data_IF_358836037992
#
_entry.id   IF_358836037992
#
_cell.length_a   1.000
_cell.length_b   1.000
_cell.length_c   1.000
_cell.angle_alpha   90.00
_cell.angle_beta   90.00
_cell.angle_gamma   90.00
#
_symmetry.space_group_name_H-M   'P 1'
#
loop_
_entity.id
_entity.type
_entity.pdbx_description
1 polymer ?
#
# COMPACT_ATOMS: atom_id res chain seq x y z
N UNK A 1 3.91 21.84 -79.17
CA UNK A 1 4.43 21.25 -78.07
C UNK A 1 5.41 21.77 -77.77
N UNK A 2 5.55 22.09 -75.98
CA UNK A 2 6.55 22.13 -75.51
C UNK A 2 6.42 22.12 -74.19
N UNK A 3 6.99 20.73 -73.75
CA UNK A 3 6.88 19.94 -72.76
C UNK A 3 7.26 20.74 -71.55
N UNK A 4 7.00 20.72 -70.27
CA UNK A 4 7.78 21.19 -69.33
C UNK A 4 8.17 20.32 -68.48
N UNK A 5 9.46 19.90 -69.38
CA UNK A 5 10.65 18.84 -69.14
C UNK A 5 11.56 19.59 -67.47
N UNK A 6 11.03 20.41 -67.36
CA UNK A 6 11.72 21.07 -66.79
C UNK A 6 11.50 21.55 -64.89
N UNK A 7 10.75 21.60 -65.06
CA UNK A 7 9.51 21.29 -63.67
C UNK A 7 9.29 19.46 -62.82
N UNK A 8 9.55 18.07 -64.24
CA UNK A 8 9.32 17.29 -63.64
C UNK A 8 10.70 16.84 -63.51
N UNK A 9 11.93 17.53 -64.19
CA UNK A 9 13.18 17.07 -63.78
C UNK A 9 13.39 17.76 -62.40
N UNK A 10 12.85 18.74 -61.84
CA UNK A 10 13.12 19.21 -60.66
C UNK A 10 12.74 18.40 -59.61
N UNK A 11 11.83 17.99 -59.88
CA UNK A 11 10.32 16.94 -58.86
C UNK A 11 11.53 16.08 -58.23
N UNK A 12 11.53 15.53 -59.53
CA UNK A 12 12.37 14.15 -59.64
C UNK A 12 14.21 14.10 -59.07
N UNK A 13 14.77 15.55 -58.76
CA UNK A 13 16.01 15.54 -58.41
C UNK A 13 15.67 15.81 -56.43
N UNK A 14 14.55 16.39 -56.16
CA UNK A 14 14.27 16.33 -54.63
C UNK A 14 13.56 15.23 -53.93
N UNK A 15 13.08 14.30 -54.55
CA UNK A 15 12.78 12.74 -54.43
C UNK A 15 14.38 12.06 -54.26
N UNK A 16 14.95 12.17 -54.63
CA UNK A 16 16.39 11.34 -54.22
C UNK A 16 17.39 12.34 -53.47
N UNK A 17 17.00 13.14 -53.01
CA UNK A 17 17.81 14.09 -51.86
C UNK A 17 17.61 13.66 -50.53
N UNK A 18 16.08 13.37 -50.72
CA UNK A 18 15.60 12.31 -49.43
C UNK A 18 15.80 11.38 -48.61
N UNK A 19 16.42 10.78 -49.91
CA UNK A 19 16.75 9.19 -49.23
C UNK A 19 18.12 8.99 -48.86
N UNK A 20 18.71 10.33 -47.71
CA UNK A 20 19.83 10.69 -47.26
C UNK A 20 19.63 10.00 -45.61
N UNK A 21 20.44 8.70 -45.73
CA UNK A 21 20.50 8.43 -43.90
C UNK A 21 19.59 8.10 -43.09
N UNK A 22 19.22 7.03 -43.02
CA UNK A 22 18.99 5.65 -42.35
C UNK A 22 20.41 5.59 -41.32
N UNK A 23 21.07 6.64 -41.11
CA UNK A 23 22.57 6.04 -40.32
C UNK A 23 22.15 4.87 -39.45
N UNK A 24 22.36 3.75 -39.57
CA UNK A 24 22.76 2.63 -38.30
C UNK A 24 22.62 3.48 -37.47
N UNK A 25 21.88 3.57 -36.52
CA UNK A 25 21.85 3.89 -35.07
C UNK A 25 23.59 3.35 -34.48
N UNK A 26 24.16 3.83 -34.10
CA UNK A 26 25.66 3.43 -33.10
C UNK A 26 25.43 2.35 -32.07
N UNK A 27 25.94 1.71 -32.07
CA UNK A 27 25.70 0.25 -31.10
C UNK A 27 25.00 0.80 -29.88
N UNK A 28 24.42 0.33 -29.08
CA UNK A 28 23.51 0.91 -27.43
C UNK A 28 25.11 0.50 -26.93
N UNK A 29 25.21 1.21 -25.61
CA UNK A 29 26.19 1.13 -24.77
C UNK A 29 25.71 0.57 -23.47
N UNK A 30 24.50 0.38 -23.69
CA UNK A 30 23.65 -0.22 -22.59
C UNK A 30 24.02 -1.79 -22.05
N UNK A 31 23.53 -2.03 -21.44
CA UNK A 31 23.94 -3.21 -20.50
C UNK A 31 22.99 -3.50 -19.63
N UNK A 32 21.45 -3.28 -19.75
CA UNK A 32 20.86 -3.39 -18.51
C UNK A 32 19.66 -4.42 -18.92
N UNK A 33 18.94 -5.01 -17.50
CA UNK A 33 17.62 -5.58 -17.80
C UNK A 33 16.57 -4.31 -17.85
N UNK A 34 15.77 -4.28 -18.43
CA UNK A 34 14.48 -3.30 -18.72
C UNK A 34 13.43 -4.20 -17.55
N UNK A 35 12.96 -4.85 -18.04
CA UNK A 35 11.99 -6.02 -17.05
C UNK A 35 12.37 -7.35 -17.57
N UNK A 36 11.79 -8.06 -16.17
CA UNK A 36 11.86 -9.24 -15.46
C UNK A 36 10.73 -10.13 -15.12
N UNK A 37 10.42 -11.21 -16.18
CA UNK A 37 9.21 -12.41 -15.65
C UNK A 37 9.38 -13.82 -15.58
N UNK A 38 8.37 -14.38 -16.10
CA UNK A 38 8.59 -15.74 -16.08
C UNK A 38 7.09 -16.46 -17.03
N UNK A 39 7.30 -17.85 -17.73
CA UNK A 39 6.33 -18.36 -17.83
C UNK A 39 5.42 -18.40 -16.44
N UNK A 40 3.93 -18.34 -16.81
CA UNK A 40 2.83 -18.51 -15.49
C UNK A 40 3.08 -17.52 -14.43
N UNK A 41 3.97 -16.20 -14.64
CA UNK A 41 3.95 -15.30 -13.76
C UNK A 41 2.50 -14.92 -12.92
N UNK A 42 0.90 -15.16 -13.69
CA UNK A 42 0.32 -15.13 -12.90
C UNK A 42 -0.24 -15.80 -12.25
N UNK A 43 0.61 -17.11 -12.35
CA UNK A 43 -0.12 -18.27 -11.18
C UNK A 43 1.10 -18.34 -10.03
N UNK A 44 2.28 -17.80 -10.85
CA UNK A 44 3.46 -18.51 -9.74
C UNK A 44 4.23 -17.17 -8.97
N UNK A 45 3.87 -15.96 -9.31
CA UNK A 45 4.35 -14.69 -8.63
C UNK A 45 3.35 -13.89 -8.11
N UNK A 46 3.66 -12.71 -6.78
CA UNK A 46 2.97 -12.35 -6.54
C UNK A 46 2.71 -10.79 -7.31
N UNK A 47 3.77 -10.75 -8.10
CA UNK A 47 4.10 -9.38 -9.29
C UNK A 47 4.43 -10.06 -10.34
N UNK A 48 3.66 -10.04 -11.54
CA UNK A 48 3.67 -10.44 -12.93
C UNK A 48 4.77 -10.19 -13.79
N UNK A 49 5.09 -8.26 -13.39
CA UNK A 49 6.14 -8.12 -14.09
C UNK A 49 6.84 -7.12 -13.38
N UNK A 50 8.37 -7.48 -13.31
CA UNK A 50 9.09 -6.25 -12.82
C UNK A 50 9.77 -5.19 -13.07
N UNK A 51 9.35 -4.26 -13.09
CA UNK A 51 10.65 -3.14 -13.93
C UNK A 51 11.59 -3.06 -13.16
N UNK A 52 12.76 -3.41 -13.56
CA UNK A 52 13.98 -3.53 -13.48
C UNK A 52 14.91 -2.55 -13.27
N UNK A 53 14.51 -1.32 -12.28
CA UNK A 53 15.77 -0.19 -12.69
C UNK A 53 17.04 -0.03 -12.64
N UNK A 54 17.90 0.88 -11.97
CA UNK A 54 19.45 0.83 -11.49
C UNK A 54 19.61 -0.54 -10.60
N UNK A 55 18.70 -1.41 -10.15
CA UNK A 55 18.99 -2.48 -9.39
C UNK A 55 20.26 -3.89 -9.84
N UNK A 56 20.98 -3.88 -9.06
CA UNK A 56 21.67 -5.47 -9.36
C UNK A 56 20.77 -6.42 -8.73
N UNK A 57 19.68 -6.47 -7.87
CA UNK A 57 19.41 -7.86 -7.57
C UNK A 57 17.88 -7.68 -8.08
N UNK A 58 17.58 -9.08 -8.55
CA UNK A 58 15.94 -8.91 -9.09
C UNK A 58 15.44 -10.37 -8.33
N UNK A 59 14.36 -10.12 -7.55
CA UNK A 59 14.15 -10.85 -7.09
C UNK A 59 12.17 -10.90 -7.14
N UNK A 60 12.00 -12.42 -7.76
CA UNK A 60 10.64 -13.02 -7.76
C UNK A 60 9.94 -13.10 -6.66
N UNK A 61 9.18 -12.86 -6.41
CA UNK A 61 7.89 -12.86 -4.96
C UNK A 61 6.80 -14.20 -5.57
N UNK A 62 7.37 -15.38 -4.69
CA UNK A 62 6.29 -16.51 -5.42
C UNK A 62 5.36 -16.57 -4.66
N UNK A 63 3.78 -17.42 -5.34
CA UNK A 63 2.60 -17.32 -4.06
C UNK A 63 2.80 -18.44 -3.43
N UNK A 64 3.68 -19.29 -3.94
CA UNK A 64 3.59 -20.30 -3.31
C UNK A 64 5.17 -21.21 -3.26
N UNK A 65 5.28 -21.87 -2.39
CA UNK A 65 6.87 -23.08 -2.45
C UNK A 65 6.54 -24.17 -4.24
N UNK A 66 7.59 -23.43 -4.66
CA UNK A 66 7.88 -24.87 -6.13
C UNK A 66 8.71 -25.64 -5.25
N UNK A 67 8.68 -27.08 -5.04
CA UNK A 67 9.73 -28.18 -3.89
C UNK A 67 10.70 -27.88 -4.92
N UNK A 68 10.69 -28.24 -6.36
CA UNK A 68 12.25 -28.08 -7.05
C UNK A 68 13.10 -26.81 -6.96
N UNK A 69 12.42 -25.42 -6.76
CA UNK A 69 12.55 -24.65 -6.90
C UNK A 69 13.58 -23.76 -8.59
N UNK A 70 13.28 -24.61 -9.66
CA UNK A 70 13.53 -24.55 -11.23
C UNK A 70 12.77 -23.83 -11.38
N UNK A 71 13.39 -22.41 -11.95
CA UNK A 71 12.33 -21.64 -12.88
C UNK A 71 13.74 -20.97 -14.51
N UNK A 72 12.80 -20.58 -15.06
CA UNK A 72 13.27 -19.88 -16.85
C UNK A 72 13.23 -18.57 -16.64
N UNK A 73 13.53 -17.62 -15.86
CA UNK A 73 12.92 -16.09 -15.75
C UNK A 73 13.53 -15.74 -17.35
N UNK A 74 12.45 -14.61 -17.60
CA UNK A 74 12.72 -13.99 -18.99
C UNK A 74 12.49 -12.62 -19.00
N UNK A 75 13.88 -11.95 -19.99
CA UNK A 75 14.11 -10.74 -19.60
C UNK A 75 14.15 -9.97 -21.14
N UNK A 76 13.30 -8.97 -21.02
CA UNK A 76 13.43 -7.83 -21.85
C UNK A 76 14.94 -6.91 -21.39
N UNK A 77 15.85 -6.78 -22.51
CA UNK A 77 16.64 -6.22 -22.58
C UNK A 77 17.27 -4.47 -23.18
N UNK A 78 18.50 -4.11 -22.77
CA UNK A 78 18.23 -2.58 -23.63
C UNK A 78 18.72 -3.00 -24.65
N UNK A 79 18.16 -2.48 -26.30
CA UNK A 79 18.67 -2.77 -27.21
C UNK A 79 19.80 -3.19 -27.76
N UNK A 80 19.99 -4.41 -28.19
CA UNK A 80 20.93 -4.94 -28.93
C UNK A 80 21.89 -6.01 -28.16
N UNK A 81 21.33 -5.78 -26.94
CA UNK A 81 22.24 -5.77 -25.56
C UNK A 81 22.07 -7.50 -25.60
N UNK A 82 23.01 -8.56 -24.95
CA UNK A 82 23.22 -10.00 -25.02
C UNK A 82 22.73 -10.70 -23.00
N UNK A 83 22.16 -11.71 -22.86
CA UNK A 83 21.96 -12.25 -21.45
C UNK A 83 23.07 -13.52 -20.97
N UNK A 84 23.77 -13.54 -20.31
CA UNK A 84 24.03 -14.81 -19.86
C UNK A 84 24.27 -15.45 -18.51
N UNK A 85 23.54 -16.65 -18.50
CA UNK A 85 22.46 -17.44 -18.77
C UNK A 85 21.76 -16.82 -20.08
N UNK A 86 21.07 -17.35 -20.60
CA UNK A 86 20.01 -16.68 -21.74
C UNK A 86 19.02 -16.81 -21.22
N UNK A 87 18.12 -15.41 -21.94
CA UNK A 87 17.05 -15.74 -21.29
C UNK A 87 16.09 -16.92 -21.41
N UNK A 88 15.29 -17.30 -20.41
CA UNK A 88 14.20 -18.52 -20.80
C UNK A 88 14.83 -19.76 -20.02
N UNK A 89 16.56 -19.61 -20.01
CA UNK A 89 17.17 -20.65 -19.09
C UNK A 89 16.82 -21.27 -18.29
N UNK A 90 16.15 -22.51 -17.85
CA UNK A 90 15.81 -22.99 -16.64
C UNK A 90 16.83 -23.10 -15.55
N UNK A 91 17.23 -22.78 -14.41
CA UNK A 91 17.91 -22.88 -13.69
C UNK A 91 17.52 -23.33 -12.21
N UNK A 92 18.57 -24.09 -11.23
CA UNK A 92 17.89 -24.05 -9.81
C UNK A 92 18.23 -23.20 -9.01
N UNK A 93 17.38 -22.65 -7.90
CA UNK A 93 17.20 -21.41 -7.86
C UNK A 93 17.40 -22.35 -5.80
N UNK A 94 17.29 -23.49 -5.94
CA UNK A 94 17.48 -23.98 -4.45
C UNK A 94 18.24 -23.60 -3.54
N UNK A 95 19.69 -23.25 -3.83
CA UNK A 95 20.94 -22.83 -3.31
C UNK A 95 21.65 -21.08 -3.14
N UNK A 96 20.33 -20.88 -3.59
CA UNK A 96 20.46 -18.82 -3.57
C UNK A 96 20.34 -17.99 -5.04
N UNK A 97 20.67 -17.07 -4.99
CA UNK A 97 20.54 -16.28 -6.57
C UNK A 97 21.40 -16.96 -7.19
N UNK A 98 20.96 -16.76 -8.67
CA UNK A 98 21.57 -16.71 -10.01
C UNK A 98 22.16 -15.99 -10.67
N UNK A 99 23.43 -15.97 -11.44
CA UNK A 99 24.31 -15.02 -11.52
C UNK A 99 23.72 -14.88 -13.52
N UNK A 100 23.88 -13.33 -13.39
CA UNK A 100 22.94 -13.06 -14.84
C UNK A 100 24.21 -12.31 -15.38
N UNK A 101 24.70 -11.98 -16.93
CA UNK A 101 25.56 -11.15 -17.10
C UNK A 101 25.20 -10.58 -18.51
N UNK A 102 24.44 -9.34 -18.23
CA UNK A 102 24.25 -8.52 -19.62
C UNK A 102 25.52 -7.90 -20.41
N UNK A 103 25.58 -8.09 -21.37
CA UNK A 103 26.72 -7.09 -21.96
C UNK A 103 26.07 -6.61 -23.35
N UNK A 104 26.44 -5.45 -23.14
CA UNK A 104 25.76 -4.29 -23.95
C UNK A 104 26.16 -4.79 -25.70
N UNK A 105 25.76 -4.00 -26.48
CA UNK A 105 25.75 -4.20 -27.88
C UNK A 105 27.17 -3.95 -28.88
N UNK A 106 27.55 -2.81 -28.30
CA UNK A 106 28.57 -2.53 -28.27
C UNK A 106 29.78 -3.82 -27.48
N UNK A 107 29.54 -4.56 -27.20
CA UNK A 107 30.48 -5.50 -26.59
C UNK A 107 31.23 -4.78 -25.73
N UNK A 108 31.37 -3.28 -24.95
CA UNK A 108 32.31 -2.82 -24.48
C UNK A 108 32.01 -3.01 -23.08
N UNK A 109 30.27 -2.61 -22.60
CA UNK A 109 30.26 -2.66 -20.98
C UNK A 109 29.30 -3.95 -20.92
N UNK A 110 29.71 -4.69 -19.58
CA UNK A 110 28.66 -6.11 -19.18
C UNK A 110 28.25 -4.97 -17.30
N UNK A 111 27.17 -5.52 -17.49
CA UNK A 111 26.61 -5.57 -15.86
C UNK A 111 25.94 -7.22 -15.79
N UNK A 112 26.59 -7.03 -13.96
CA UNK A 112 26.12 -8.33 -13.48
C UNK A 112 25.14 -8.12 -12.75
N UNK A 113 24.19 -8.88 -12.75
CA UNK A 113 22.97 -9.26 -12.01
C UNK A 113 22.37 -10.64 -11.01
N UNK A 114 21.98 -10.69 -10.10
CA UNK A 114 21.64 -11.54 -9.10
C UNK A 114 20.49 -11.64 -9.23
N UNK A 115 19.56 -13.08 -9.43
CA UNK A 115 18.25 -13.60 -9.67
C UNK A 115 17.87 -14.43 -8.60
N UNK A 116 16.75 -14.25 -7.99
CA UNK A 116 16.34 -15.11 -7.06
C UNK A 116 15.29 -14.60 -7.12
N UNK A 117 14.57 -16.48 -6.77
CA UNK A 117 12.93 -16.40 -6.39
C UNK A 117 13.03 -16.56 -4.82
N UNK A 118 12.04 -16.10 -4.09
CA UNK A 118 11.81 -16.36 -2.61
C UNK A 118 10.11 -16.81 -2.48
N UNK A 119 9.85 -17.43 -1.49
CA UNK A 119 8.67 -17.55 -1.13
C UNK A 119 8.23 -16.26 -0.25
N UNK A 120 7.28 -15.39 -0.61
CA UNK A 120 7.12 -14.36 0.12
C UNK A 120 6.36 -14.99 0.99
N UNK A 121 6.28 -15.09 2.88
CA UNK A 121 5.32 -15.47 3.54
C UNK A 121 4.13 -13.96 3.56
N UNK A 122 3.46 -14.55 3.87
CA UNK A 122 2.38 -13.66 4.16
C UNK A 122 2.07 -13.30 5.85
N UNK A 123 2.52 -11.70 5.81
CA UNK A 123 2.54 -11.06 7.17
C UNK A 123 1.18 -11.82 8.14
N UNK A 124 1.65 -12.37 9.03
CA UNK A 124 0.15 -12.85 10.40
C UNK A 124 0.61 -11.56 11.05
N UNK A 125 1.48 -11.41 11.49
CA UNK A 125 1.56 -11.14 12.93
C UNK A 125 2.67 -9.14 12.75
N UNK A 126 2.23 -8.41 12.81
CA UNK A 126 1.94 -6.76 13.01
C UNK A 126 2.65 -6.22 14.61
N UNK A 127 3.73 -5.99 15.17
CA UNK A 127 3.89 -5.33 16.21
C UNK A 127 4.25 -3.69 16.08
N UNK A 128 3.89 -3.37 15.03
CA UNK A 128 3.53 -1.83 15.15
C UNK A 128 5.10 -0.54 15.54
N UNK A 129 5.87 -1.42 15.35
CA UNK A 129 7.39 -0.25 16.07
C UNK A 129 8.33 0.03 15.57
N UNK A 130 7.75 -0.02 14.12
CA UNK A 130 8.39 0.55 12.71
C UNK A 130 7.93 1.69 11.82
N UNK A 131 8.52 2.64 12.10
CA UNK A 131 7.73 3.98 11.28
C UNK A 131 9.05 4.51 10.55
N UNK A 132 8.12 5.49 9.76
CA UNK A 132 9.12 6.67 9.22
C UNK A 132 8.14 7.74 9.27
N UNK A 133 9.28 9.03 8.83
CA UNK A 133 8.33 10.35 8.65
C UNK A 133 8.00 10.88 7.53
N UNK A 134 6.75 11.47 7.53
CA UNK A 134 6.69 12.12 6.05
C UNK A 134 6.78 13.76 6.43
N UNK A 135 7.19 14.58 5.24
CA UNK A 135 6.32 15.75 4.92
C UNK A 135 6.04 15.70 3.50
N UNK A 136 4.70 15.80 3.36
CA UNK A 136 4.11 16.31 2.41
C UNK A 136 3.84 14.49 1.77
N UNK A 137 4.76 13.90 0.60
CA UNK A 137 4.86 12.59 -0.09
C UNK A 137 6.24 12.43 0.06
N UNK A 138 6.62 13.27 0.39
CA UNK A 138 8.90 13.15 1.04
C UNK A 138 8.76 12.30 2.00
N UNK A 139 9.72 11.09 2.21
CA UNK A 139 10.32 10.59 3.80
C UNK A 139 11.22 11.28 4.29
N UNK A 140 11.39 11.83 5.16
CA UNK A 140 12.36 12.08 6.10
C UNK A 140 13.55 10.88 6.36
N UNK A 141 14.66 11.31 6.04
CA UNK A 141 15.93 10.80 6.85
C UNK A 141 16.14 10.36 8.53
N UNK A 142 15.85 11.42 9.19
CA UNK A 142 15.43 11.95 10.48
C UNK A 142 14.68 10.93 11.43
N UNK A 143 15.62 10.95 12.56
CA UNK A 143 14.82 10.06 13.58
C UNK A 143 13.35 11.10 14.26
N UNK A 144 12.48 10.62 14.70
CA UNK A 144 11.47 11.52 15.46
C UNK A 144 11.79 11.75 16.82
N UNK A 145 12.17 13.07 17.08
CA UNK A 145 12.17 13.42 18.70
C UNK A 145 10.64 14.31 18.95
N UNK A 146 10.32 13.46 20.03
CA UNK A 146 9.13 13.52 20.78
C UNK A 146 9.25 14.89 21.77
N UNK A 147 10.09 15.59 21.54
CA UNK A 147 10.08 16.78 21.86
C UNK A 147 10.37 18.46 21.25
N UNK A 148 10.50 17.96 19.71
CA UNK A 148 11.01 18.70 18.80
C UNK A 148 9.82 19.26 18.31
N UNK A 149 10.25 20.33 17.71
CA UNK A 149 8.62 21.14 16.95
C UNK A 149 9.17 21.42 15.86
N UNK A 150 9.02 20.95 14.61
CA UNK A 150 9.11 20.66 13.44
C UNK A 150 8.72 21.90 12.65
N UNK A 151 9.26 22.95 11.63
CA UNK A 151 8.53 24.27 11.16
C UNK A 151 7.96 23.90 10.00
N UNK A 152 7.67 22.65 9.67
CA UNK A 152 6.60 22.02 8.82
C UNK A 152 5.57 21.17 9.31
N UNK A 153 4.23 20.99 8.63
CA UNK A 153 3.76 19.75 8.81
C UNK A 153 4.83 18.15 8.73
N UNK A 154 4.63 17.22 9.71
CA UNK A 154 5.55 16.35 9.58
C UNK A 154 4.63 15.10 10.16
N UNK A 155 4.51 13.94 9.74
CA UNK A 155 3.96 13.39 10.12
C UNK A 155 4.49 11.85 10.17
N UNK A 156 3.95 10.64 10.84
CA UNK A 156 4.43 9.23 10.62
C UNK A 156 3.67 8.58 9.49
N UNK A 157 4.42 7.19 8.91
CA UNK A 157 3.23 6.30 8.35
C UNK A 157 4.13 5.30 9.08
N UNK A 158 3.04 4.20 9.92
CA UNK A 158 3.95 2.83 9.92
C UNK A 158 4.77 2.03 8.98
N UNK A 159 5.25 1.54 9.00
CA UNK A 159 5.51 0.38 8.25
C UNK A 159 6.20 -1.14 9.31
N UNK A 160 6.63 -2.14 8.11
CA UNK A 160 7.00 -3.08 8.91
C UNK A 160 8.47 -3.59 7.66
N UNK A 161 9.09 -4.61 8.01
CA UNK A 161 9.91 -5.37 7.21
C UNK A 161 9.45 -6.64 6.74
N UNK A 162 10.30 -6.87 5.53
CA UNK A 162 10.13 -8.58 5.07
C UNK A 162 10.99 -9.26 5.69
N UNK A 163 11.80 -10.51 5.05
CA UNK A 163 12.34 -11.28 6.37
C UNK A 163 14.34 -11.08 5.34
N UNK A 164 13.68 -10.23 4.30
CA UNK A 164 15.22 -9.93 4.25
C UNK A 164 15.41 -8.64 4.23
N UNK A 165 14.84 -8.03 5.46
CA UNK A 165 14.83 -6.34 6.11
C UNK A 165 14.97 -5.65 5.02
N UNK A 166 13.74 -5.44 4.33
CA UNK A 166 13.59 -4.29 3.18
C UNK A 166 12.01 -3.79 3.72
N UNK A 167 12.14 -2.53 3.71
CA UNK A 167 10.88 -1.73 3.90
C UNK A 167 10.08 -2.07 3.16
N UNK A 168 8.70 -2.60 3.86
CA UNK A 168 7.02 -2.65 3.35
C UNK A 168 6.57 -1.87 4.18
N UNK A 169 5.47 -1.12 3.43
CA UNK A 169 4.50 0.06 3.30
C UNK A 169 3.01 -0.48 3.18
N UNK A 170 2.79 -1.87 3.79
CA UNK A 170 1.34 -2.18 4.03
C UNK A 170 0.25 -1.24 5.13
N UNK A 171 0.81 -1.11 5.83
CA UNK A 171 0.35 -0.03 6.70
C UNK A 171 0.01 1.78 5.90
N UNK A 172 -1.09 2.43 5.89
CA UNK A 172 -1.59 3.56 5.23
C UNK A 172 -2.66 3.65 6.34
N UNK A 173 -2.70 5.56 6.30
CA UNK A 173 -3.72 5.83 7.11
C UNK A 173 -4.09 7.64 6.72
N UNK A 174 -4.90 8.25 7.16
CA UNK A 174 -5.54 9.38 6.88
C UNK A 174 -4.69 10.72 7.02
N UNK A 175 -3.46 10.41 7.18
CA UNK A 175 -2.67 11.24 7.71
C UNK A 175 -1.67 12.21 6.73
N UNK A 176 -1.69 11.78 5.37
CA UNK A 176 -1.39 12.29 4.24
C UNK A 176 -2.82 13.15 3.78
N UNK A 177 -3.51 13.04 3.88
CA UNK A 177 -5.10 13.69 3.73
C UNK A 177 -5.40 14.70 4.22
N UNK A 178 -5.09 14.57 5.36
CA UNK A 178 -4.69 15.27 6.65
C UNK A 178 -4.03 16.49 6.59
N UNK A 179 -2.70 16.54 6.64
CA UNK A 179 -1.27 16.98 6.14
C UNK A 179 -1.76 17.84 5.19
N UNK A 180 -2.38 18.09 3.85
CA UNK A 180 -2.84 18.67 2.85
C UNK A 180 -4.23 19.17 2.63
N UNK A 181 -4.90 19.02 3.74
CA UNK A 181 -6.15 19.72 4.12
C UNK A 181 -5.81 21.45 3.85
N UNK A 182 -6.52 22.28 3.42
CA UNK A 182 -6.51 23.62 3.66
C UNK A 182 -6.21 24.33 5.10
N UNK A 183 -5.66 23.59 6.11
CA UNK A 183 -6.23 23.57 7.08
C UNK A 183 -4.87 25.19 7.56
N UNK A 184 -4.97 25.78 7.21
CA UNK A 184 -3.93 26.69 7.30
C UNK A 184 -4.19 27.99 8.76
N UNK A 185 -4.81 27.16 10.28
CA UNK A 185 -4.67 27.61 11.06
C UNK A 185 -4.02 26.41 11.94
N UNK A 186 -4.16 25.03 11.90
CA UNK A 186 -3.56 24.10 12.35
C UNK A 186 -1.86 23.21 12.20
N UNK A 187 -1.16 24.22 12.63
CA UNK A 187 0.37 23.89 12.59
C UNK A 187 0.24 23.04 12.97
N UNK A 188 0.78 21.75 12.86
CA UNK A 188 0.85 20.85 13.45
C UNK A 188 2.41 20.08 13.49
N UNK A 189 3.35 20.89 14.89
CA UNK A 189 4.14 20.65 15.06
C UNK A 189 5.05 20.10 15.40
N UNK A 190 4.14 18.97 15.77
CA UNK A 190 4.76 17.51 16.17
C UNK A 190 3.60 16.20 15.38
N UNK A 191 4.46 15.35 15.25
CA UNK A 191 3.66 14.20 14.88
C UNK A 191 2.91 13.58 15.65
N UNK A 192 3.23 13.67 16.62
CA UNK A 192 1.97 13.10 18.00
C UNK A 192 0.37 13.91 17.89
N UNK A 193 0.45 14.54 17.32
CA UNK A 193 -1.05 15.62 16.95
C UNK A 193 -1.81 15.30 15.70
N UNK A 194 -1.08 14.18 15.04
CA UNK A 194 -1.95 13.90 13.83
C UNK A 194 -2.94 12.56 14.34
N UNK A 195 -3.99 12.40 13.11
CA UNK A 195 -5.04 11.32 13.75
C UNK A 195 -4.40 10.11 13.96
N UNK A 196 -3.19 10.02 13.32
CA UNK A 196 -2.03 8.71 13.25
C UNK A 196 -0.76 8.90 13.84
N UNK A 197 -0.61 8.30 15.09
CA UNK A 197 0.73 8.95 15.41
C UNK A 197 1.26 7.45 16.20
N UNK A 198 3.04 7.56 16.58
CA UNK A 198 3.45 6.95 17.52
C UNK A 198 2.90 7.22 18.64
N UNK A 199 2.75 5.89 19.44
CA UNK A 199 3.20 6.49 21.27
C UNK A 199 4.02 5.02 21.73
N UNK A 200 5.36 5.87 22.99
CA UNK A 200 6.64 4.78 23.01
C UNK A 200 6.25 4.17 24.18
N UNK A 201 5.15 4.02 24.96
CA UNK A 201 4.60 3.22 25.53
C UNK A 201 3.30 2.19 25.21
N UNK A 202 3.43 1.41 24.29
CA UNK A 202 2.55 0.04 23.82
C UNK A 202 2.64 -1.12 24.77
N UNK A 203 1.93 -1.75 24.36
CA UNK A 203 2.07 -3.27 24.77
C UNK A 203 3.13 -3.64 25.20
N UNK A 204 3.72 -3.98 23.88
CA UNK A 204 5.20 -4.30 23.89
C UNK A 204 6.08 -2.92 23.04
N UNK A 205 7.06 -1.95 23.57
CA UNK A 205 7.56 -1.30 23.00
C UNK A 205 6.71 0.02 22.33
N UNK A 206 6.52 -0.12 21.13
CA UNK A 206 5.87 0.92 20.65
C UNK A 206 4.21 0.74 20.21
N UNK A 207 3.58 1.61 19.95
CA UNK A 207 2.16 0.89 19.68
C UNK A 207 1.75 2.57 18.73
N UNK A 208 0.24 2.12 18.16
CA UNK A 208 0.02 3.19 16.94
C UNK A 208 -1.63 3.67 17.57
N UNK A 209 -1.25 5.08 18.05
CA UNK A 209 -2.36 6.26 18.46
C UNK A 209 -3.12 6.65 17.63
N UNK A 210 -4.00 6.19 17.73
CA UNK A 210 -5.03 6.39 16.67
C UNK A 210 -5.85 7.63 17.36
N UNK A 211 -6.77 8.91 16.97
CA UNK A 211 -7.00 10.37 17.73
C UNK A 211 -8.16 10.68 16.90
N UNK A 212 -8.99 10.87 17.31
CA UNK A 212 -9.98 11.38 16.50
C UNK A 212 -10.37 13.32 17.22
N UNK A 213 -9.26 13.76 15.34
CA UNK A 213 -9.19 15.41 16.14
C UNK A 213 -9.81 16.32 15.00
N UNK A 214 -9.73 17.60 15.60
CA UNK A 214 -10.92 18.47 14.68
C UNK A 214 -9.74 18.61 13.42
N UNK A 215 -10.25 19.49 12.19
CA UNK A 215 -9.82 19.76 11.38
C UNK A 215 -9.33 21.50 10.96
N UNK A 216 -10.01 21.86 11.74
CA UNK A 216 -10.23 23.22 11.52
C UNK A 216 -10.90 23.54 10.57
N UNK A 217 -11.35 23.06 10.18
CA UNK A 217 -13.14 23.45 8.62
C UNK A 217 -13.85 23.70 9.48
N UNK A 218 -14.92 25.39 8.99
CA UNK A 218 -16.05 24.66 9.89
C UNK A 218 -16.96 23.47 8.70
N UNK A 219 -17.56 23.40 9.76
CA UNK A 219 -18.51 21.84 9.29
C UNK A 219 -19.76 22.26 8.33
N UNK A 220 -19.30 22.57 6.98
CA UNK A 220 -20.52 23.31 6.23
C UNK A 220 -21.14 22.47 5.31
N UNK A 221 -22.36 22.20 5.53
CA UNK A 221 -23.15 21.42 4.09
C UNK A 221 -23.56 22.64 2.79
N UNK A 222 -22.73 23.00 2.68
CA UNK A 222 -23.10 23.85 0.67
C UNK A 222 -23.47 23.06 0.08
N UNK A 223 -24.59 22.44 -0.21
CA UNK A 223 -25.23 21.69 -1.77
C UNK A 223 -24.58 20.00 -1.05
N UNK A 224 -23.45 19.58 -2.14
CA UNK A 224 -22.92 18.24 -2.28
C UNK A 224 -21.44 18.42 -1.88
N UNK A 225 -20.93 19.66 -1.32
CA UNK A 225 -19.78 19.35 -0.66
C UNK A 225 -19.83 19.45 0.92
N UNK A 226 -19.47 17.36 1.47
CA UNK A 226 -19.17 17.23 2.57
C UNK A 226 -17.65 18.23 3.38
N UNK A 227 -17.90 18.79 4.19
CA UNK A 227 -16.64 19.67 4.58
C UNK A 227 -16.00 18.65 6.01
N UNK A 228 -15.03 17.69 6.19
CA UNK A 228 -14.72 17.28 7.73
C UNK A 228 -14.65 17.84 8.73
N UNK A 229 -15.52 18.29 9.45
CA UNK A 229 -15.24 19.02 10.95
C UNK A 229 -14.10 18.07 11.85
N UNK A 230 -14.05 16.83 11.69
CA UNK A 230 -13.00 16.26 12.66
C UNK A 230 -12.56 15.06 11.36
N UNK A 231 -11.39 14.41 12.16
CA UNK A 231 -10.65 12.98 11.29
C UNK A 231 -10.61 12.86 12.35
N UNK A 232 -11.16 11.08 12.32
CA UNK A 232 -10.94 10.25 12.65
C UNK A 232 -9.45 9.44 12.65
N UNK A 233 -9.09 9.11 13.66
CA UNK A 233 -7.41 8.51 13.49
C UNK A 233 -7.79 7.27 12.92
N UNK A 234 -7.14 6.68 11.87
CA UNK A 234 -7.21 5.31 11.39
C UNK A 234 -5.79 4.99 11.09
N UNK A 235 -6.13 3.58 10.76
CA UNK A 235 -4.80 3.05 10.65
C UNK A 235 -5.36 1.21 9.89
N UNK A 236 -4.74 1.15 8.42
CA UNK A 236 -4.80 0.25 7.70
C UNK A 236 -4.33 -0.54 6.44
N UNK A 237 -4.47 -1.74 6.35
CA UNK A 237 -3.70 -2.28 5.25
C UNK A 237 -3.79 -1.53 4.06
N UNK A 238 -3.19 -1.17 2.76
CA UNK A 238 -3.48 -0.56 1.59
C UNK A 238 -2.60 0.71 1.43
N UNK A 239 -3.95 1.28 0.49
CA UNK A 239 -2.95 2.70 -0.09
C UNK A 239 -3.96 3.62 0.53
N UNK A 240 -3.57 4.95 0.53
CA UNK A 240 -4.23 6.33 0.49
C UNK A 240 -4.22 6.71 -0.94
N UNK A 241 -5.31 7.26 -1.88
CA UNK A 241 -5.47 8.25 -2.60
C UNK A 241 -6.48 9.34 -2.63
N UNK A 242 -6.23 10.26 -2.12
CA UNK A 242 -7.18 11.68 -2.00
C UNK A 242 -7.95 11.75 -2.90
N UNK A 243 -8.97 11.34 -2.75
CA UNK A 243 -10.37 11.27 -3.18
C UNK A 243 -11.04 13.07 -3.26
N UNK A 244 -11.13 14.26 -3.48
CA UNK A 244 -11.14 16.04 -3.03
C UNK A 244 -13.36 15.57 -3.34
N UNK A 245 -13.58 15.01 -4.07
CA UNK A 245 -14.96 14.89 -4.47
C UNK A 245 -15.75 14.09 -3.28
N UNK A 246 -15.11 13.25 -2.74
CA UNK A 246 -15.56 12.12 -2.13
C UNK A 246 -14.69 11.54 -0.44
N UNK A 247 -13.90 12.56 0.11
CA UNK A 247 -12.91 12.27 1.08
C UNK A 247 -13.01 10.75 1.51
N UNK A 248 -14.22 10.30 2.26
CA UNK A 248 -14.45 9.13 3.07
C UNK A 248 -13.60 8.18 1.64
N UNK A 249 -14.05 8.24 0.60
CA UNK A 249 -13.37 7.05 -0.27
C UNK A 249 -12.13 6.88 -0.66
N UNK A 250 -11.34 8.46 -0.23
CA UNK A 250 -10.03 7.84 -0.14
C UNK A 250 -8.96 6.83 0.16
N UNK A 251 -8.95 6.21 1.69
CA UNK A 251 -9.05 5.09 2.10
C UNK A 251 -9.14 3.92 1.02
N UNK A 252 -7.86 3.09 0.58
CA UNK A 252 -8.04 1.71 -0.95
C UNK A 252 -7.55 0.92 0.33
N UNK A 253 -8.63 0.01 0.61
CA UNK A 253 -8.22 -1.27 1.61
C UNK A 253 -8.21 -2.24 0.55
N UNK A 254 -7.22 -2.81 1.11
CA UNK A 254 -6.35 -4.29 0.64
C UNK A 254 -4.94 -4.44 0.16
N UNK A 255 -4.69 -5.19 0.44
CA UNK A 255 -3.39 -5.96 0.53
C UNK A 255 -3.32 -7.54 -0.39
N UNK A 256 -2.69 -7.97 -0.97
CA UNK A 256 -3.03 -9.43 -1.80
C UNK A 256 -2.44 -10.48 -0.75
N UNK A 257 -3.61 -11.03 -0.41
CA UNK A 257 -3.26 -12.35 0.40
C UNK A 257 -2.82 -13.42 0.39
N UNK A 258 -1.88 -13.52 0.45
CA UNK A 258 -0.73 -14.21 -0.94
C UNK A 258 -0.76 -16.27 0.26
N UNK A 259 -1.89 -16.55 0.58
CA UNK A 259 -1.15 -17.72 1.60
C UNK A 259 -2.89 -18.66 1.10
N UNK A 260 -2.58 -19.54 0.86
CA UNK A 260 -3.86 -20.59 1.14
C UNK A 260 -4.60 -21.21 2.53
N UNK A 261 -4.06 -20.22 3.29
CA UNK A 261 -5.05 -21.01 4.79
C UNK A 261 -5.69 -19.76 4.98
N UNK A 262 -6.90 -20.59 5.18
CA UNK A 262 -7.99 -19.58 5.58
C UNK A 262 -8.00 -18.60 6.73
N UNK A 263 -8.55 -17.20 6.78
CA UNK A 263 -8.48 -17.05 8.04
C UNK A 263 -9.03 -16.89 8.70
N UNK A 264 -9.07 -17.02 10.45
CA UNK A 264 -10.17 -17.12 11.44
C UNK A 264 -10.24 -16.22 12.30
N UNK A 265 -9.17 -15.53 12.94
CA UNK A 265 -9.65 -14.47 14.17
C UNK A 265 -8.15 -13.46 13.40
N UNK A 266 -9.09 -12.17 13.75
CA UNK A 266 -7.95 -10.86 13.86
C UNK A 266 -8.20 -10.71 15.50
N UNK A 267 -6.77 -10.70 15.83
CA UNK A 267 -6.63 -9.95 17.57
C UNK A 267 -5.32 -9.47 17.71
N UNK A 268 -5.70 -8.78 18.78
CA UNK A 268 -4.21 -7.82 19.34
C UNK A 268 -5.02 -7.23 20.81
N UNK A 269 -3.85 -6.25 20.97
CA UNK A 269 -4.03 -5.61 22.25
C UNK A 269 -4.74 -4.14 22.32
N UNK A 270 -5.38 -3.42 23.18
CA UNK A 270 -6.31 -2.21 22.76
C UNK A 270 -6.01 -1.37 24.23
N UNK A 271 -5.92 -0.27 24.27
CA UNK A 271 -6.40 0.81 25.08
C UNK A 271 -7.68 1.84 24.38
N UNK A 272 -8.75 2.27 24.78
CA UNK A 272 -9.71 2.98 24.47
C UNK A 272 -10.28 3.97 25.21
N UNK A 273 -10.33 5.15 24.96
CA UNK A 273 -10.97 6.66 25.71
C UNK A 273 -11.84 7.74 24.43
N UNK A 274 -13.17 7.13 25.19
CA UNK A 274 -13.61 8.19 24.54
C UNK A 274 -13.38 9.52 24.96
N UNK A 275 -13.67 10.45 23.61
CA UNK A 275 -13.24 11.77 23.65
C UNK A 275 -14.22 12.56 24.21
N UNK A 276 -14.44 13.91 24.98
CA UNK A 276 -15.17 14.81 24.98
C UNK A 276 -16.94 14.62 24.43
N UNK A 277 -18.00 14.22 24.80
CA UNK A 277 -19.02 14.30 24.28
C UNK A 277 -19.68 15.90 24.34
N UNK A 278 -19.15 16.91 25.11
CA UNK A 278 -19.88 18.44 25.42
C UNK A 278 -18.84 19.10 24.74
N UNK A 279 -19.44 20.31 24.08
CA UNK A 279 -18.94 21.58 23.52
C UNK A 279 -19.20 22.06 22.17
N UNK A 280 -19.39 23.20 21.82
CA UNK A 280 -19.71 23.94 20.77
C UNK A 280 -19.09 23.39 19.87
N UNK A 281 -18.02 22.43 19.47
CA UNK A 281 -16.95 22.28 18.18
C UNK A 281 -17.53 20.70 17.82
N UNK A 282 -18.07 19.98 18.54
CA UNK A 282 -18.73 18.50 18.73
C UNK A 282 -20.07 18.33 18.40
N UNK A 283 -20.90 19.79 18.73
CA UNK A 283 -22.41 19.54 18.05
C UNK A 283 -22.55 18.83 16.91
N UNK A 284 -22.14 19.60 16.00
CA UNK A 284 -22.43 18.61 14.47
C UNK A 284 -22.02 16.72 14.30
N UNK A 285 -20.57 16.77 15.06
CA UNK A 285 -20.10 15.56 14.72
C UNK A 285 -20.42 14.41 15.52
N UNK A 286 -21.63 15.14 16.83
CA UNK A 286 -22.17 14.09 18.01
C UNK A 286 -23.33 14.10 17.70
N UNK A 287 -24.56 14.74 16.50
CA UNK A 287 -25.43 14.72 16.33
C UNK A 287 -25.98 13.09 16.25
N UNK A 288 -27.47 13.03 16.56
CA UNK A 288 -27.51 11.41 17.06
C UNK A 288 -26.54 10.80 17.25
N UNK A 289 -25.17 10.80 18.14
CA UNK A 289 -24.36 9.77 18.64
C UNK A 289 -24.55 10.56 20.09
N UNK A 290 -25.11 8.91 20.85
CA UNK A 290 -24.92 8.80 22.39
C UNK A 290 -23.58 8.76 22.47
N UNK A 291 -22.91 8.40 22.41
CA UNK A 291 -21.66 7.76 22.48
C UNK A 291 -20.34 7.27 21.36
N UNK A 292 -19.28 7.57 21.20
CA UNK A 292 -18.39 7.21 20.34
C UNK A 292 -17.45 6.39 20.72
N UNK A 293 -17.34 5.18 20.27
CA UNK A 293 -16.24 4.09 19.90
C UNK A 293 -15.57 3.96 18.68
N UNK A 294 -14.18 3.24 18.77
CA UNK A 294 -13.44 2.84 18.12
C UNK A 294 -13.97 1.64 17.49
N UNK A 295 -13.49 1.16 16.52
CA UNK A 295 -13.39 -0.01 15.51
C UNK A 295 -12.01 -0.63 15.51
N UNK A 296 -12.42 -1.91 14.98
CA UNK A 296 -11.82 -2.91 14.36
C UNK A 296 -11.82 -4.00 13.66
N UNK A 297 -12.06 -4.51 12.12
CA UNK A 297 -11.97 -5.18 11.49
C UNK A 297 -11.15 -5.65 10.64
N UNK A 298 -11.25 -6.74 9.63
CA UNK A 298 -10.28 -7.56 9.06
C UNK A 298 -11.77 -7.80 7.62
N UNK A 299 -11.19 -7.86 5.99
CA UNK A 299 -12.30 -8.34 5.37
C UNK A 299 -11.18 -8.79 4.37
N UNK A 300 -11.65 -10.21 4.33
CA UNK A 300 -11.03 -11.11 3.07
C UNK A 300 -11.92 -10.80 1.61
N UNK A 301 -11.74 -10.50 0.36
CA UNK A 301 -12.48 -10.45 -0.97
C UNK A 301 -11.35 -10.81 -1.98
N UNK A 302 -12.29 -11.38 -2.85
CA UNK A 302 -12.03 -11.76 -4.31
C UNK A 302 -11.16 -10.58 -4.90
N UNK A 303 -9.68 -11.15 -5.41
CA UNK A 303 -8.84 -10.54 -6.29
C UNK A 303 -9.61 -10.47 -7.72
N UNK A 304 -9.48 -9.33 -8.17
CA UNK A 304 -9.99 -9.36 -9.48
C UNK A 304 -9.18 -9.06 -10.50
N UNK A 305 -9.52 -8.96 -12.29
CA UNK A 305 -8.32 -7.93 -13.04
C UNK A 305 -8.09 -6.74 -12.63
N UNK A 306 -9.34 -6.03 -12.42
CA UNK A 306 -8.89 -4.28 -11.85
C UNK A 306 -9.35 -4.54 -10.39
N UNK A 307 -9.24 -2.86 -10.17
CA UNK A 307 -10.24 -2.57 -8.97
C UNK A 307 -9.86 -3.87 -7.53
N UNK A 308 -8.42 -4.10 -7.41
CA UNK A 308 -8.03 -5.09 -6.25
C UNK A 308 -7.95 -3.87 -4.92
N UNK A 309 -9.00 -3.11 -4.73
CA UNK A 309 -8.96 -2.53 -3.46
C UNK A 309 -10.70 -2.50 -2.76
N UNK A 310 -10.97 -2.10 -1.77
CA UNK A 310 -12.12 -1.45 -1.28
C UNK A 310 -12.19 0.01 -0.91
N UNK A 311 -12.80 0.88 -1.09
CA UNK A 311 -12.59 2.04 -0.81
C UNK A 311 -13.64 2.17 0.77
N UNK A 312 -12.96 3.18 1.67
CA UNK A 312 -13.91 3.61 2.62
C UNK A 312 -15.21 4.20 2.60
N UNK A 313 -15.70 3.64 1.64
CA UNK A 313 -17.40 3.82 1.66
C UNK A 313 -18.42 2.28 1.09
N UNK A 314 -17.19 1.09 1.77
CA UNK A 314 -17.60 -0.21 0.84
C UNK A 314 -19.28 -0.69 1.89
N UNK A 315 -18.89 0.00 3.15
CA UNK A 315 -20.49 -0.06 4.13
C UNK A 315 -20.64 -2.06 4.09
N UNK A 316 -19.61 -2.83 3.78
CA UNK A 316 -20.01 -4.00 4.04
C UNK A 316 -20.66 -4.48 3.01
N UNK A 317 -20.84 -3.87 2.00
CA UNK A 317 -21.94 -4.55 0.86
C UNK A 317 -20.89 -5.00 0.07
N UNK A 318 -20.11 -5.16 -0.19
CA UNK A 318 -19.10 -5.12 -1.64
C UNK A 318 -19.42 -6.38 -1.96
N UNK A 319 -19.68 -7.20 -3.08
CA UNK A 319 -20.26 -8.49 -3.72
C UNK A 319 -19.05 -9.37 -3.66
N UNK A 320 -17.81 -8.66 -3.83
CA UNK A 320 -16.26 -9.10 -3.46
C UNK A 320 -15.70 -9.96 -1.98
N UNK A 321 -16.45 -9.36 -0.88
CA UNK A 321 -16.61 -9.56 -0.17
C UNK A 321 -16.77 -10.82 0.08
N UNK A 322 -16.15 -11.90 1.18
CA UNK A 322 -16.05 -13.44 1.17
C UNK A 322 -16.66 -13.62 2.84
N UNK A 323 -15.38 -12.81 3.49
CA UNK A 323 -15.05 -13.13 5.11
C UNK A 323 -15.29 -11.90 5.39
N UNK A 324 -15.64 -11.59 6.62
CA UNK A 324 -15.42 -10.56 7.81
C UNK A 324 -15.08 -10.67 9.15
N UNK A 325 -14.29 -10.30 9.59
CA UNK A 325 -14.09 -10.32 11.26
C UNK A 325 -14.26 -8.90 11.77
N UNK A 326 -14.94 -8.44 12.61
CA UNK A 326 -15.82 -7.34 13.19
C UNK A 326 -15.88 -7.21 14.58
N UNK A 327 -14.81 -6.54 15.26
CA UNK A 327 -15.49 -6.69 16.65
C UNK A 327 -16.86 -6.18 16.95
N UNK A 328 -17.68 -7.15 18.16
CA UNK A 328 -18.71 -6.88 18.22
C UNK A 328 -19.09 -5.05 18.99
N UNK A 329 -20.00 -4.27 18.26
CA UNK A 329 -20.10 -2.59 19.23
C UNK A 329 -20.99 -2.92 20.38
N UNK A 330 -20.01 -2.57 21.24
CA UNK A 330 -20.22 -2.05 22.68
C UNK A 330 -19.74 -3.38 23.23
N UNK A 331 -19.00 -4.40 22.41
CA UNK A 331 -18.25 -5.48 23.51
C UNK A 331 -16.74 -5.02 24.05
N UNK A 332 -16.35 -4.40 23.61
CA UNK A 332 -14.92 -3.69 23.96
C UNK A 332 -15.14 -2.38 24.55
N UNK A 333 -15.25 -1.98 26.08
CA UNK A 333 -15.82 -0.99 26.84
C UNK A 333 -14.20 -0.39 26.79
N UNK A 334 -14.24 1.37 27.13
CA UNK A 334 -13.33 2.16 27.49
C UNK A 334 -12.07 1.00 28.82
N UNK A 335 -10.77 1.15 28.46
CA UNK A 335 -10.08 0.72 29.65
C UNK A 335 -8.61 1.88 29.46
N UNK A 336 -8.04 1.99 30.43
CA UNK A 336 -6.86 2.17 30.53
C UNK A 336 -5.47 1.32 30.32
N UNK A 337 -5.64 0.08 30.34
CA UNK A 337 -5.09 -1.30 30.79
C UNK A 337 -5.07 -1.95 29.64
N UNK A 338 -3.83 -2.13 28.84
CA UNK A 338 -4.30 -2.92 27.65
C UNK A 338 -4.85 -4.33 27.98
N UNK A 339 -5.83 -4.00 26.98
CA UNK A 339 -6.65 -5.45 27.32
C UNK A 339 -6.79 -6.34 25.59
N UNK A 340 -7.05 -7.36 25.97
CA UNK A 340 -7.07 -8.37 24.36
C UNK A 340 -8.27 -7.92 23.51
N UNK A 341 -8.62 -7.94 22.57
CA UNK A 341 -9.69 -7.73 21.61
C UNK A 341 -9.49 -9.25 20.66
N UNK A 342 -10.55 -9.82 20.13
CA UNK A 342 -10.65 -10.88 19.14
C UNK A 342 -11.89 -10.85 18.24
N UNK A 343 -11.47 -10.99 16.82
CA UNK A 343 -12.96 -11.11 15.80
C UNK A 343 -12.90 -11.49 15.17
N UNK A 344 -13.68 -12.86 15.51
CA UNK A 344 -13.82 -14.05 14.66
C UNK A 344 -14.63 -14.20 12.87
N UNK A 345 -13.64 -14.49 12.16
CA UNK A 345 -13.64 -14.00 10.49
C UNK A 345 -15.71 -14.91 10.47
N UNK A 346 -16.46 -14.31 9.78
CA UNK A 346 -17.69 -14.89 9.08
C UNK A 346 -17.56 -14.88 7.82
N UNK A 347 -18.24 -16.05 7.20
CA UNK A 347 -19.13 -15.79 6.18
C UNK A 347 -19.74 -15.01 5.74
N UNK A 348 -19.75 -14.14 4.55
CA UNK A 348 -20.72 -12.91 3.69
C UNK A 348 -21.00 -13.60 2.66
N UNK A 349 -22.37 -12.66 1.48
CA UNK A 349 -22.55 -13.09 0.48
C UNK A 349 -22.76 -14.75 0.05
N UNK A 350 -22.86 -15.35 1.04
CA UNK A 350 -22.88 -16.95 0.27
C UNK A 350 -21.92 -17.14 0.12
N UNK A 351 -20.23 -16.88 0.29
CA UNK A 351 -19.22 -17.27 0.13
C UNK A 351 -18.69 -17.95 0.92
N UNK A 352 -17.71 -18.56 0.43
CA UNK A 352 -16.48 -19.49 1.30
C UNK A 352 -15.27 -19.27 0.62
N UNK A 353 -14.12 -19.17 1.86
CA UNK A 353 -13.09 -18.99 1.38
C UNK A 353 -12.85 -20.69 0.72
N UNK A 354 -12.07 -20.55 -0.29
CA UNK A 354 -11.46 -21.43 -1.60
C UNK A 354 -10.01 -20.87 -1.79
N UNK A 355 -9.50 -22.21 -1.29
CA UNK A 355 -7.52 -22.43 -1.34
C UNK A 355 -7.01 -22.20 -2.74
N UNK A 356 -7.61 -22.23 -3.92
CA UNK A 356 -7.50 -22.28 -5.20
C UNK A 356 -7.65 -21.25 -5.66
N UNK A 357 -8.50 -20.04 -5.32
CA UNK A 357 -8.89 -18.75 -5.44
C UNK A 357 -7.81 -17.37 -4.81
N UNK A 358 -7.08 -16.35 -5.53
CA UNK A 358 -6.77 -15.63 -5.25
C UNK A 358 -7.55 -14.42 -4.47
N UNK A 359 -7.53 -14.12 -3.39
CA UNK A 359 -7.85 -12.82 -2.41
C UNK A 359 -7.05 -11.75 -2.06
N UNK A 360 -7.69 -10.36 -1.52
CA UNK A 360 -7.69 -9.29 -1.22
C UNK A 360 -7.45 -9.42 0.40
N UNK A 361 -6.92 -8.80 1.63
CA UNK A 361 -6.96 -8.76 2.69
C UNK A 361 -6.68 -7.08 2.98
N UNK A 362 -8.08 -6.33 3.92
CA UNK A 362 -7.70 -5.86 4.55
C UNK A 362 -8.06 -5.68 6.06
N UNK A 363 -7.01 -5.00 6.82
CA UNK A 363 -7.04 -4.85 8.29
C UNK A 363 -7.24 -3.63 8.83
N UNK A 364 -8.06 -3.19 9.27
CA UNK A 364 -8.86 -1.91 9.69
C UNK A 364 -9.14 -1.33 10.99
N UNK A 365 -8.42 -0.60 11.76
CA UNK A 365 -8.39 0.42 12.84
C UNK A 365 -9.16 1.81 12.61
N UNK A 366 -10.09 2.05 13.68
CA UNK A 366 -10.46 3.39 13.96
C UNK A 366 -10.83 3.81 15.50
N UNK A 367 -10.47 5.14 15.79
CA UNK A 367 -10.77 5.94 16.56
C UNK A 367 -12.25 6.75 17.21
N UNK A 368 -12.97 6.02 15.92
CA UNK A 368 -14.48 6.49 16.04
C UNK A 368 -15.06 5.67 14.63
N UNK A 369 -15.96 4.59 15.45
CA UNK A 369 -16.57 3.97 14.13
C UNK A 369 -17.83 4.81 12.94
N UNK A 370 -17.86 5.84 13.46
CA UNK A 370 -18.54 6.45 12.74
C UNK A 370 -18.14 7.74 11.58
N UNK A 371 -16.52 7.45 11.89
CA UNK A 371 -15.28 8.73 11.53
C UNK A 371 -15.62 8.87 9.99
N UNK A 372 -15.69 7.69 9.12
CA UNK A 372 -16.07 8.10 7.57
C UNK A 372 -16.88 9.01 7.23
N UNK A 373 -17.83 9.21 8.05
CA UNK A 373 -18.75 10.40 8.15
C UNK A 373 -18.79 11.61 8.71
N UNK A 374 -17.61 11.46 8.90
CA UNK A 374 -17.48 12.58 10.07
C UNK A 374 -17.97 13.04 11.52
N UNK A 375 -18.39 11.82 11.81
CA UNK A 375 -19.29 11.33 13.05
C UNK A 375 -18.16 10.76 13.92
N UNK A 376 -18.14 11.79 15.83
CA UNK A 376 -17.49 10.91 16.38
C UNK A 376 -16.85 12.15 17.07
N UNK A 377 -16.68 11.72 18.49
CA UNK A 377 -15.95 12.81 19.57
C UNK A 377 -14.28 13.18 19.28
N UNK A 378 -14.17 14.25 19.69
CA UNK A 378 -13.03 14.89 19.66
C UNK A 378 -12.40 14.12 20.66
N UNK A 379 -11.06 13.70 20.62
CA UNK A 379 -10.26 12.93 21.76
C UNK A 379 -10.54 11.89 21.90
N UNK A 380 -11.82 11.12 21.41
CA UNK A 380 -11.55 9.84 20.93
C UNK A 380 -10.35 9.07 20.45
N UNK A 381 -9.48 8.34 21.26
CA UNK A 381 -8.33 8.22 21.62
C UNK A 381 -8.13 6.19 21.46
N UNK A 382 -8.09 5.31 20.64
CA UNK A 382 -7.36 4.17 20.27
C UNK A 382 -6.30 3.64 20.39
N UNK A 383 -5.73 3.57 21.02
CA UNK A 383 -4.26 2.64 21.38
C UNK A 383 -4.62 1.22 20.44
N UNK A 384 -3.63 0.78 19.98
CA UNK A 384 -3.47 -0.65 19.65
C UNK A 384 -2.25 -1.49 19.33
N UNK A 385 -2.00 -2.26 19.50
CA UNK A 385 -1.04 -2.91 19.55
C UNK A 385 -0.72 -4.54 19.61
N UNK A 386 0.52 -5.39 18.80
CA UNK A 386 0.45 -6.63 18.91
C UNK A 386 -0.50 -6.88 18.09
N UNK A 387 -0.96 -7.06 16.72
CA UNK A 387 -1.72 -7.54 15.67
C UNK A 387 -1.57 -8.68 15.12
N UNK A 388 -2.33 -9.39 15.49
CA UNK A 388 -2.24 -11.23 15.09
C UNK A 388 -3.31 -11.30 14.08
N UNK A 389 -3.35 -12.23 12.82
CA UNK A 389 -4.03 -12.58 12.09
C UNK A 389 -3.95 -13.96 12.15
N UNK A 390 -4.75 -14.77 12.52
CA UNK A 390 -4.76 -16.03 12.84
C UNK A 390 -5.09 -16.92 11.82
N UNK A 391 -4.27 -17.80 11.27
CA UNK A 391 -4.52 -18.31 10.11
C UNK A 391 -5.22 -19.61 10.96
N UNK A 392 -5.74 -20.99 9.50
CA UNK A 392 -6.19 -22.01 10.24
C UNK A 392 -4.96 -22.81 10.41
N UNK A 393 -4.72 -23.96 10.82
CA UNK A 393 -3.96 -25.01 10.99
C UNK A 393 -3.74 -25.36 9.80
N UNK A 394 -1.95 -25.62 9.28
CA UNK A 394 -1.61 -26.53 7.93
C UNK A 394 -1.90 -28.11 7.99
#
# INVERSE_FOLDING_TARGET
MKKNYLLFSLFLLISVTLSSCIKDEAPSKQAYILEATIADAEVLLLNHNKKVGDEDIIIFQLKQNKEDNIFAPEFVLSPGATIQPESGTSLDFTNGPQKYIVTSEDHAWTKTYYVNFILSEFPTYFNLEDYLLYKGSAVLQEEYDVDERYASDVYINFISYTDKNEVNTLWSSGNQGFSIMPAGKLKLTNPSQYPTAVDFDGYKGKAAKLSTILTGLDHKMTGFIKTPGIAAGNLFTGTFSLNMSVPAASPKFGIPYNTNRKPITLKGFYKYKAGDFYGAKNEFALKDLDRDTWDAYAILFEKTTDKNYLDGVHNFESEKMVMVARIEEGSYPETEQWTPFEANFKNVNDKTFDPSKEYMIALVFTSSIQGADFRGAIGSTLWIDEIELVLEDN
#
